data_IF_011603630529
#
_entry.id   IF_011603630529
#
_cell.length_a   1.000
_cell.length_b   1.000
_cell.length_c   1.000
_cell.angle_alpha   90.00
_cell.angle_beta   90.00
_cell.angle_gamma   90.00
#
_symmetry.space_group_name_H-M   'P 1'
#
loop_
_entity.id
_entity.type
_entity.pdbx_description
1 polymer ?
#
# COMPACT_ATOMS: atom_id res chain seq x y z
N UNK A 1 5.44 -1.54 0.66
CA UNK A 1 5.21 -1.42 -0.84
C UNK A 1 5.84 -0.25 -1.21
N UNK A 2 5.92 -0.55 -2.74
CA UNK A 2 6.50 -0.17 -3.57
C UNK A 2 5.64 0.45 -4.38
N UNK A 3 5.40 1.96 -4.70
CA UNK A 3 4.91 2.82 -5.36
C UNK A 3 5.85 3.04 -6.66
N UNK A 4 5.40 1.91 -7.99
CA UNK A 4 5.96 2.36 -9.45
C UNK A 4 5.29 2.69 -10.32
N UNK A 5 5.34 3.68 -11.60
CA UNK A 5 4.47 4.06 -12.35
C UNK A 5 5.68 3.54 -13.71
N UNK A 6 5.76 2.87 -14.46
CA UNK A 6 6.27 2.23 -15.34
C UNK A 6 7.41 2.05 -15.12
N UNK A 7 7.61 1.60 -13.78
CA UNK A 7 9.09 0.90 -13.00
C UNK A 7 9.92 2.30 -12.72
N UNK A 8 9.35 3.10 -12.74
CA UNK A 8 10.08 3.99 -11.84
C UNK A 8 9.23 4.21 -10.68
N UNK A 9 9.99 4.26 -9.60
CA UNK A 9 9.31 4.70 -8.13
C UNK A 9 9.23 6.20 -8.27
N UNK A 10 7.67 6.27 -7.28
CA UNK A 10 7.00 7.58 -7.30
C UNK A 10 7.30 8.34 -6.36
N UNK A 11 8.26 9.10 -5.91
CA UNK A 11 8.21 10.05 -4.37
C UNK A 11 7.50 10.67 -4.01
N UNK A 12 6.52 10.88 -2.77
CA UNK A 12 5.62 11.93 -2.38
C UNK A 12 4.31 12.11 -3.11
N UNK A 13 4.08 10.94 -3.28
CA UNK A 13 2.65 10.32 -3.64
C UNK A 13 1.87 9.85 -2.32
N UNK A 14 0.60 10.49 -2.45
CA UNK A 14 -0.16 10.08 -0.99
C UNK A 14 -0.90 8.46 -1.26
N UNK A 15 -0.30 7.82 -0.64
CA UNK A 15 -0.58 6.05 -0.47
C UNK A 15 -1.93 6.59 0.48
N UNK A 16 -3.21 5.97 0.19
CA UNK A 16 -4.19 5.64 1.31
C UNK A 16 -4.48 4.42 1.42
N UNK A 17 -4.67 4.17 2.48
CA UNK A 17 -4.86 2.32 3.30
C UNK A 17 -6.23 2.31 3.66
N UNK A 18 -6.80 1.01 3.05
CA UNK A 18 -8.41 0.84 2.92
C UNK A 18 -8.49 -0.29 3.21
N UNK A 19 -9.20 -1.01 4.18
CA UNK A 19 -10.00 -2.49 4.44
C UNK A 19 -11.10 -2.83 3.18
N UNK A 20 -10.47 -4.36 3.08
CA UNK A 20 -11.07 -4.44 2.25
C UNK A 20 -13.04 -4.56 1.64
N UNK A 21 -13.53 -4.27 2.99
CA UNK A 21 -14.62 -3.48 3.31
C UNK A 21 -14.83 -2.23 2.77
N UNK A 22 -13.64 -1.73 2.91
CA UNK A 22 -13.58 0.13 1.80
C UNK A 22 -13.52 1.12 3.10
N UNK A 23 -13.19 0.78 4.41
CA UNK A 23 -12.98 1.57 5.40
C UNK A 23 -11.79 2.31 5.53
N UNK A 24 -11.92 3.47 4.98
CA UNK A 24 -10.56 4.57 5.38
C UNK A 24 -9.43 3.85 6.77
N UNK A 25 -7.99 3.76 6.58
CA UNK A 25 -7.41 3.17 7.99
C UNK A 25 -6.52 4.27 8.18
N UNK A 26 -5.56 4.79 7.10
CA UNK A 26 -4.54 5.19 6.97
C UNK A 26 -3.97 6.20 5.87
N UNK A 27 -3.17 6.84 5.88
CA UNK A 27 -2.18 7.99 4.93
C UNK A 27 -1.09 7.86 4.74
N UNK A 28 -0.01 7.17 3.68
CA UNK A 28 0.77 7.71 3.97
C UNK A 28 1.98 8.45 2.83
N UNK A 29 2.59 8.93 2.34
CA UNK A 29 3.44 9.69 1.22
C UNK A 29 4.53 8.61 1.19
N UNK A 30 4.72 8.16 -0.24
CA UNK A 30 5.46 7.18 -0.52
C UNK A 30 7.31 8.26 -0.37
N UNK A 31 8.62 7.81 0.18
CA UNK A 31 9.77 8.30 -0.01
C UNK A 31 10.45 8.24 -1.27
N UNK A 32 11.68 8.97 -0.94
CA UNK A 32 12.34 9.52 -2.06
C UNK A 32 12.66 7.98 -3.19
N UNK A 33 12.41 6.45 -2.45
CA UNK A 33 12.46 5.03 -3.20
C UNK A 33 10.95 4.41 -3.50
N UNK A 34 9.90 5.78 -3.50
CA UNK A 34 8.43 5.15 -3.78
C UNK A 34 7.65 4.44 -2.84
N UNK A 35 8.66 4.33 -1.90
CA UNK A 35 8.28 2.97 -0.70
C UNK A 35 7.36 3.87 0.53
N UNK A 36 6.48 3.07 0.96
CA UNK A 36 5.43 3.32 2.07
C UNK A 36 5.42 2.38 2.90
N UNK A 37 5.64 2.42 4.31
CA UNK A 37 5.46 1.33 5.19
C UNK A 37 4.18 1.46 5.76
N UNK A 38 3.15 1.08 5.89
CA UNK A 38 1.79 0.67 6.98
C UNK A 38 2.09 -0.01 8.25
N UNK A 39 1.62 0.42 9.43
CA UNK A 39 1.55 -0.48 10.39
C UNK A 39 -0.08 -0.70 10.63
N UNK A 40 -0.25 -2.09 9.90
CA UNK A 40 -2.02 -3.01 9.50
C UNK A 40 -2.05 -4.00 10.75
N UNK A 41 -2.92 -4.41 11.23
CA UNK A 41 -3.46 -5.49 11.92
C UNK A 41 -4.20 -6.21 11.23
N UNK A 42 -3.84 -7.59 11.63
CA UNK A 42 -4.16 -9.02 10.57
C UNK A 42 -5.61 -8.07 10.04
N UNK A 43 -6.06 -8.69 8.44
CA UNK A 43 -7.12 -8.37 7.48
C UNK A 43 -6.97 -8.29 6.52
N UNK A 44 -7.79 -7.68 5.70
CA UNK A 44 -7.72 -7.54 3.82
C UNK A 44 -7.47 -5.87 4.08
N UNK A 45 -6.62 -5.65 3.04
CA UNK A 45 -6.33 -3.68 2.53
C UNK A 45 -6.09 -4.02 1.29
N UNK A 46 -6.58 -2.71 0.79
CA UNK A 46 -6.16 -2.29 -0.26
C UNK A 46 -5.88 -1.08 -0.31
N UNK A 47 -4.46 -0.70 -1.38
CA UNK A 47 -4.08 0.63 -1.28
C UNK A 47 -4.57 1.85 -2.53
N UNK A 48 -4.53 2.79 -2.33
CA UNK A 48 -5.47 3.90 -3.37
C UNK A 48 -3.90 4.67 -3.60
N UNK A 49 -4.10 5.11 -4.67
CA UNK A 49 -2.68 6.44 -4.49
C UNK A 49 -3.61 7.31 -5.91
N UNK A 50 -3.70 8.60 -5.88
CA UNK A 50 -3.68 9.19 -6.55
C UNK A 50 -2.46 10.21 -7.41
N UNK A 51 -2.32 9.89 -8.64
CA UNK A 51 -1.48 9.67 -9.79
C UNK A 51 -2.07 9.95 -11.15
N UNK A 52 -1.40 10.90 -11.50
CA UNK A 52 -1.95 12.18 -12.67
C UNK A 52 -3.13 12.74 -13.03
N UNK A 53 -4.13 13.00 -11.94
CA UNK A 53 -5.54 13.13 -12.26
C UNK A 53 -6.22 12.06 -11.93
N UNK A 54 -5.54 10.97 -11.86
CA UNK A 54 -6.24 9.74 -11.96
C UNK A 54 -6.30 8.45 -10.01
N UNK A 55 -7.39 8.08 -9.91
CA UNK A 55 -7.11 7.09 -8.72
C UNK A 55 -6.80 5.94 -9.27
N UNK A 56 -5.38 4.78 -8.85
CA UNK A 56 -5.43 3.87 -8.88
C UNK A 56 -4.94 2.80 -7.58
N UNK A 57 -6.05 2.15 -7.97
CA UNK A 57 -6.21 1.28 -6.47
C UNK A 57 -4.91 -0.41 -6.66
N UNK A 58 -4.58 -0.60 -5.91
CA UNK A 58 -3.94 -2.33 -6.11
C UNK A 58 -4.48 -3.19 -5.64
N UNK A 59 -4.06 -4.01 -5.86
CA UNK A 59 -4.56 -5.33 -5.46
C UNK A 59 -4.87 -5.39 -3.75
N UNK A 60 -5.78 -6.50 -3.41
CA UNK A 60 -6.13 -6.81 -1.82
C UNK A 60 -4.96 -7.91 -0.92
N UNK A 61 -4.38 -6.79 -0.39
CA UNK A 61 -2.96 -7.29 0.81
C UNK A 61 -3.87 -7.89 1.52
N UNK A 62 -3.49 -9.34 2.12
CA UNK A 62 -3.84 -10.24 3.58
C UNK A 62 -2.67 -9.87 4.30
N UNK A 63 -3.29 -9.20 5.23
CA UNK A 63 -2.12 -9.18 6.70
C UNK A 63 -2.29 -9.96 7.69
N UNK A 64 -1.73 -10.60 8.25
CA UNK A 64 -0.06 -10.75 7.88
C UNK A 64 0.46 -11.57 7.01
N UNK A 65 0.61 -11.16 6.41
CA UNK A 65 2.10 -11.96 5.50
C UNK A 65 2.91 -12.37 6.53
N UNK A 66 3.02 -13.36 7.65
CA UNK A 66 4.08 -13.86 8.70
C UNK A 66 5.29 -14.08 7.85
N UNK A 67 5.93 -13.71 6.79
CA UNK A 67 6.83 -13.92 6.20
C UNK A 67 7.84 -14.18 7.30
N UNK A 68 7.88 -14.73 8.44
CA UNK A 68 8.97 -15.28 9.73
C UNK A 68 8.43 -16.67 10.29
N UNK A 69 7.27 -17.29 9.91
CA UNK A 69 7.21 -18.86 10.66
C UNK A 69 6.19 -19.39 9.78
N UNK A 70 6.54 -19.90 8.08
CA UNK A 70 6.07 -20.93 8.16
C UNK A 70 7.36 -22.01 6.91
N UNK A 71 8.58 -21.48 7.61
CA UNK A 71 9.49 -22.80 6.87
C UNK A 71 9.65 -23.30 8.26
N UNK A 72 9.37 -24.44 8.91
CA UNK A 72 9.22 -25.24 9.89
C UNK A 72 9.09 -26.66 9.44
#
# INVERSE_FOLDING_TARGET
MTVTANGTPLEGLRIYAFTAEGDYVDSRRADASGQASFTLAEGDYRFRVYYNGSYWWSQVVSTPCSTAVCAG
#
